data_IF_885851106529
#
_entry.id   IF_885851106529
#
_cell.length_a   1.000
_cell.length_b   1.000
_cell.length_c   1.000
_cell.angle_alpha   90.00
_cell.angle_beta   90.00
_cell.angle_gamma   90.00
#
_symmetry.space_group_name_H-M   'P 1'
#
loop_
_entity.id
_entity.type
_entity.pdbx_description
1 polymer ?
#
# COMPACT_ATOMS: atom_id res chain seq x y z
N UNK A 1 42.59 16.45 -22.31
CA UNK A 1 41.57 16.34 -21.34
C UNK A 1 40.23 16.74 -22.23
N UNK A 2 39.55 15.80 -22.56
CA UNK A 2 38.40 15.38 -22.95
C UNK A 2 37.29 15.58 -22.33
N UNK A 3 36.14 16.64 -21.93
CA UNK A 3 34.90 15.84 -21.31
C UNK A 3 34.17 15.06 -21.99
N UNK A 4 33.86 14.02 -22.14
CA UNK A 4 32.88 13.64 -23.15
C UNK A 4 31.32 13.88 -22.18
N UNK A 5 30.49 14.53 -23.08
CA UNK A 5 29.36 14.93 -22.74
C UNK A 5 28.27 14.14 -23.45
N UNK A 6 27.44 13.54 -22.31
CA UNK A 6 26.66 11.91 -22.83
C UNK A 6 25.28 12.60 -23.04
N UNK A 7 25.24 12.89 -24.87
CA UNK A 7 24.45 13.52 -24.92
C UNK A 7 23.00 12.20 -25.44
N UNK A 8 22.11 12.18 -24.30
CA UNK A 8 20.87 11.20 -24.47
C UNK A 8 20.09 11.61 -25.69
N UNK A 9 19.68 11.41 -26.63
CA UNK A 9 19.11 12.07 -27.17
C UNK A 9 17.02 11.76 -26.79
N UNK A 10 16.73 12.97 -26.82
CA UNK A 10 14.91 12.87 -26.19
C UNK A 10 14.42 11.64 -26.82
N UNK A 11 14.86 11.21 -27.92
CA UNK A 11 14.12 10.27 -28.93
C UNK A 11 13.98 8.81 -28.13
N UNK A 12 15.03 8.56 -27.39
CA UNK A 12 14.99 7.45 -26.37
C UNK A 12 13.92 7.24 -25.28
N UNK A 13 14.02 8.47 -24.84
CA UNK A 13 13.14 8.60 -23.36
C UNK A 13 11.76 8.36 -23.66
N UNK A 14 11.05 9.12 -25.24
CA UNK A 14 9.97 9.12 -25.49
C UNK A 14 9.34 7.92 -25.90
N UNK A 15 10.18 6.84 -26.27
CA UNK A 15 10.08 5.41 -27.04
C UNK A 15 9.98 4.50 -25.06
N UNK A 16 10.41 4.61 -24.29
CA UNK A 16 10.64 4.16 -23.27
C UNK A 16 9.36 4.22 -23.28
N UNK A 17 8.22 5.33 -22.88
CA UNK A 17 7.31 6.18 -21.99
C UNK A 17 5.86 5.07 -22.78
N UNK A 18 6.22 5.16 -24.20
CA UNK A 18 5.23 4.72 -25.11
C UNK A 18 5.31 2.96 -25.01
N UNK A 19 6.10 2.28 -24.42
CA UNK A 19 6.12 1.35 -23.81
C UNK A 19 5.73 0.81 -22.83
N UNK A 20 5.54 1.66 -22.17
CA UNK A 20 4.87 1.68 -20.47
C UNK A 20 3.19 1.99 -20.50
N UNK A 21 3.09 2.75 -21.55
CA UNK A 21 1.46 2.86 -21.06
C UNK A 21 0.57 2.20 -22.14
N UNK A 22 1.70 0.41 -22.55
CA UNK A 22 0.71 -0.17 -22.94
C UNK A 22 0.47 -1.74 -21.90
N UNK A 23 0.46 -1.25 -20.87
CA UNK A 23 -0.02 -2.52 -19.86
C UNK A 23 -1.61 -2.12 -19.76
N UNK A 24 -1.94 -3.58 -20.08
CA UNK A 24 -3.33 -4.22 -19.41
C UNK A 24 -4.28 -2.94 -18.68
N UNK A 25 -5.48 -3.43 -19.42
CA UNK A 25 -6.92 -3.04 -18.94
C UNK A 25 -7.97 -4.45 -19.31
N UNK A 26 -8.11 -5.15 -18.17
CA UNK A 26 -8.72 -6.25 -18.04
C UNK A 26 -8.79 -7.40 -19.47
N UNK A 27 -7.81 -8.39 -19.09
CA UNK A 27 -8.48 -9.73 -19.25
C UNK A 27 -8.80 -10.27 -20.77
N UNK A 28 -8.99 -9.52 -21.73
CA UNK A 28 -8.99 -9.24 -23.21
C UNK A 28 -7.81 -8.63 -23.96
N UNK A 29 -6.93 -9.74 -24.84
CA UNK A 29 -5.96 -9.67 -25.75
C UNK A 29 -6.69 -8.06 -26.51
N UNK A 30 -6.50 -7.07 -26.56
CA UNK A 30 -6.96 -6.01 -27.36
C UNK A 30 -5.67 -5.99 -28.35
N UNK A 31 -5.70 -6.66 -29.41
CA UNK A 31 -4.91 -5.96 -30.13
C UNK A 31 -4.57 -4.71 -30.72
N UNK A 32 -3.62 -4.21 -30.26
CA UNK A 32 -3.52 -2.48 -30.92
C UNK A 32 -3.65 -2.69 -32.11
N UNK A 33 -4.67 -1.68 -32.64
CA UNK A 33 -4.72 -1.76 -34.39
C UNK A 33 -3.35 -1.15 -34.08
N UNK A 34 -2.59 -0.93 -35.69
CA UNK A 34 -1.45 -0.15 -35.78
C UNK A 34 -1.55 1.19 -36.04
N UNK A 35 -0.69 1.92 -35.25
CA UNK A 35 -0.90 3.66 -35.13
C UNK A 35 -1.43 4.27 -36.16
N UNK A 36 -1.25 3.91 -37.39
CA UNK A 36 -2.01 4.92 -38.57
C UNK A 36 -3.39 4.46 -38.43
N UNK A 37 -4.18 3.87 -37.75
CA UNK A 37 -5.56 3.82 -37.86
C UNK A 37 -6.41 4.86 -36.85
N UNK A 38 -5.71 5.12 -35.64
CA UNK A 38 -6.17 6.09 -34.46
C UNK A 38 -7.00 6.82 -34.79
N UNK A 39 -7.81 7.57 -34.83
CA UNK A 39 -9.03 8.91 -34.94
C UNK A 39 -7.90 9.85 -34.43
N UNK A 40 -7.59 10.85 -35.85
CA UNK A 40 -6.48 12.02 -35.81
C UNK A 40 -6.67 12.64 -34.02
N UNK A 41 -8.51 12.85 -33.34
CA UNK A 41 -8.44 13.49 -31.65
C UNK A 41 -7.79 12.63 -31.12
N UNK A 42 -7.64 11.39 -31.09
CA UNK A 42 -6.38 10.60 -30.07
C UNK A 42 -5.13 10.83 -30.06
N UNK A 43 -4.61 10.92 -31.44
CA UNK A 43 -3.25 11.08 -31.62
C UNK A 43 -2.84 12.54 -31.22
N UNK A 44 -3.47 13.54 -31.39
CA UNK A 44 -3.53 14.70 -30.81
C UNK A 44 -3.57 15.13 -29.38
N UNK A 45 -4.41 14.48 -28.70
CA UNK A 45 -4.70 14.42 -27.04
C UNK A 45 -3.49 13.44 -26.74
N UNK A 46 -3.06 12.50 -26.73
CA UNK A 46 -1.58 11.51 -26.90
C UNK A 46 -0.36 12.95 -27.16
N UNK A 47 -0.14 13.62 -27.88
CA UNK A 47 0.90 14.19 -28.37
C UNK A 47 0.67 15.47 -27.36
N UNK A 48 -0.70 15.92 -27.14
CA UNK A 48 -0.35 16.69 -26.06
C UNK A 48 0.07 16.63 -24.59
N UNK A 49 -0.55 15.54 -24.13
CA UNK A 49 -0.16 14.44 -22.94
C UNK A 49 1.15 14.47 -23.12
N UNK A 50 1.77 13.61 -23.92
CA UNK A 50 3.78 13.67 -23.72
C UNK A 50 4.68 14.78 -23.92
N UNK A 51 3.88 15.95 -24.40
CA UNK A 51 4.56 17.30 -24.02
C UNK A 51 4.34 17.68 -22.89
N UNK A 52 3.08 17.89 -22.55
CA UNK A 52 2.99 18.48 -21.33
C UNK A 52 3.89 17.53 -19.91
N UNK A 53 3.62 16.39 -19.95
CA UNK A 53 4.98 15.32 -19.65
C UNK A 53 6.02 15.72 -19.67
N UNK A 54 6.48 16.04 -20.81
CA UNK A 54 7.72 16.31 -21.15
C UNK A 54 7.83 17.68 -20.40
N UNK A 55 7.39 18.83 -20.61
CA UNK A 55 7.73 19.84 -19.52
C UNK A 55 7.34 19.87 -18.08
N UNK A 56 6.65 19.04 -17.59
CA UNK A 56 6.60 18.60 -16.24
C UNK A 56 8.29 18.06 -16.29
N UNK A 57 8.29 17.39 -16.80
CA UNK A 57 9.85 16.53 -16.25
C UNK A 57 10.68 17.68 -16.61
N UNK A 58 11.30 18.35 -17.63
CA UNK A 58 11.78 19.27 -17.70
C UNK A 58 12.12 20.35 -16.57
N UNK A 59 10.55 20.70 -16.14
CA UNK A 59 10.38 21.64 -14.95
C UNK A 59 11.30 21.38 -13.79
N UNK A 60 10.69 20.08 -13.12
CA UNK A 60 11.37 18.85 -11.93
C UNK A 60 13.19 19.05 -12.11
N UNK A 61 13.57 18.69 -13.28
CA UNK A 61 15.30 18.73 -13.14
C UNK A 61 16.01 20.18 -13.03
N UNK A 62 14.99 21.13 -13.28
CA UNK A 62 15.28 22.18 -12.83
C UNK A 62 15.33 23.08 -11.34
N UNK A 63 14.34 22.68 -10.42
CA UNK A 63 13.51 22.74 -9.64
C UNK A 63 14.23 21.74 -7.78
N UNK A 64 15.20 21.40 -8.29
CA UNK A 64 15.70 20.07 -7.33
C UNK A 64 15.99 21.04 -5.93
N UNK A 65 15.25 22.06 -5.88
CA UNK A 65 15.25 23.04 -4.28
C UNK A 65 14.19 22.88 -3.29
N UNK A 66 13.01 22.55 -4.21
CA UNK A 66 12.01 22.70 -3.87
C UNK A 66 10.55 22.23 -4.03
N UNK A 67 10.64 20.52 -4.12
CA UNK A 67 9.77 19.97 -5.03
C UNK A 67 8.28 19.66 -3.63
N UNK A 68 7.29 20.24 -4.20
CA UNK A 68 6.10 19.37 -4.05
C UNK A 68 5.97 18.60 -4.25
N UNK A 69 5.86 17.19 -3.73
CA UNK A 69 5.29 16.13 -3.93
C UNK A 69 3.95 16.49 -4.92
N UNK A 70 3.30 15.45 -6.52
CA UNK A 70 2.33 15.42 -6.70
C UNK A 70 2.32 16.57 -8.12
N UNK A 71 3.67 16.80 -8.34
CA UNK A 71 3.61 17.60 -9.67
C UNK A 71 2.95 17.18 -11.12
N UNK A 72 3.39 15.66 -11.01
CA UNK A 72 3.61 14.47 -12.04
C UNK A 72 2.11 13.99 -12.03
N UNK A 73 1.52 13.61 -10.71
CA UNK A 73 0.55 13.08 -10.33
C UNK A 73 -0.84 14.16 -10.80
N UNK A 74 -0.88 15.48 -10.59
CA UNK A 74 -1.44 16.35 -11.30
C UNK A 74 -1.78 16.88 -12.55
N UNK A 75 -0.03 16.42 -13.08
CA UNK A 75 -0.35 16.64 -14.63
C UNK A 75 -1.22 15.51 -15.11
N UNK A 76 -1.02 14.17 -14.53
CA UNK A 76 -1.28 13.03 -15.14
C UNK A 76 -2.83 12.89 -15.00
N UNK A 77 -3.41 13.29 -14.13
CA UNK A 77 -4.70 13.73 -13.41
C UNK A 77 -5.65 14.43 -14.24
N UNK A 78 -5.17 15.51 -15.02
CA UNK A 78 -6.00 16.76 -15.41
C UNK A 78 -5.93 16.01 -16.87
N UNK A 79 -4.53 15.30 -17.95
CA UNK A 79 -5.28 14.88 -18.84
C UNK A 79 -5.15 13.51 -19.19
N UNK A 80 -5.69 12.63 -18.14
CA UNK A 80 -6.18 11.33 -18.23
C UNK A 80 -7.54 11.06 -17.39
N UNK A 81 -8.17 11.99 -17.13
CA UNK A 81 -9.30 11.42 -16.28
C UNK A 81 -10.13 10.37 -16.42
N UNK A 82 -10.18 9.90 -15.24
CA UNK A 82 -10.02 8.23 -15.54
C UNK A 82 -9.23 7.33 -15.63
N UNK A 83 -8.27 7.58 -15.91
CA UNK A 83 -6.99 6.52 -15.52
C UNK A 83 -6.09 6.72 -14.11
N UNK A 84 -6.30 8.31 -13.82
CA UNK A 84 -5.85 8.33 -12.37
C UNK A 84 -7.00 8.59 -11.74
N UNK A 85 -7.92 8.21 -10.99
CA UNK A 85 -8.71 9.33 -9.56
C UNK A 85 -7.87 9.35 -8.58
N UNK A 86 -7.52 10.91 -8.36
CA UNK A 86 -6.90 11.08 -6.86
C UNK A 86 -7.37 10.23 -6.28
N UNK A 87 -6.64 9.77 -5.02
CA UNK A 87 -7.18 8.60 -4.18
C UNK A 87 -7.70 9.95 -3.28
N UNK A 88 -9.23 9.86 -2.77
CA UNK A 88 -10.09 10.74 -1.93
C UNK A 88 -9.87 9.89 -0.80
N UNK A 89 -8.62 10.66 -0.36
CA UNK A 89 -8.13 10.17 1.17
C UNK A 89 -9.37 10.31 2.28
N UNK A 90 -9.84 10.70 2.06
CA UNK A 90 -11.62 11.61 2.85
C UNK A 90 -11.30 12.87 3.67
N UNK A 91 -11.71 13.21 4.29
CA UNK A 91 -11.49 13.90 5.18
C UNK A 91 -11.55 13.10 7.19
N UNK A 92 -10.86 13.32 8.02
CA UNK A 92 -10.84 12.92 9.52
C UNK A 92 -12.20 13.07 10.11
N UNK A 93 -12.61 12.49 10.45
CA UNK A 93 -14.16 12.16 11.05
C UNK A 93 -14.04 13.66 12.66
N UNK A 94 -15.32 14.14 12.71
CA UNK A 94 -14.77 15.03 14.41
C UNK A 94 -15.01 14.15 15.53
N UNK A 95 -13.62 14.95 16.35
CA UNK A 95 -13.68 14.27 17.74
C UNK A 95 -14.95 14.16 18.37
N UNK A 96 -15.45 12.98 18.86
CA UNK A 96 -16.51 12.74 19.92
C UNK A 96 -15.99 13.64 21.69
N UNK A 97 -16.70 14.29 22.17
CA UNK A 97 -16.76 14.57 23.39
C UNK A 97 -16.70 12.99 24.32
N UNK A 98 -15.73 12.50 25.16
CA UNK A 98 -15.98 11.51 25.93
C UNK A 98 -15.89 9.92 25.32
N UNK A 99 -15.09 9.96 23.68
CA UNK A 99 -14.94 8.88 23.05
C UNK A 99 -13.76 8.26 23.73
N UNK A 100 -14.06 6.70 23.84
CA UNK A 100 -13.51 5.80 23.82
C UNK A 100 -13.72 4.72 23.34
N UNK A 101 -12.48 3.83 23.14
CA UNK A 101 -12.05 3.14 22.40
C UNK A 101 -12.09 1.72 23.20
N UNK A 102 -12.64 0.08 22.82
CA UNK A 102 -12.22 -0.71 22.96
C UNK A 102 -10.57 -1.20 23.33
N UNK A 103 -9.90 -1.77 24.29
CA UNK A 103 -8.45 -1.89 25.00
C UNK A 103 -7.39 -2.46 23.68
N UNK A 104 -7.94 -3.06 22.82
CA UNK A 104 -7.36 -3.38 21.84
C UNK A 104 -7.39 -2.54 20.69
N UNK A 105 -7.22 -1.20 20.73
CA UNK A 105 -7.84 -0.13 19.69
C UNK A 105 -7.21 1.11 20.70
N UNK A 106 -6.66 2.32 19.64
CA UNK A 106 -6.16 3.20 20.19
C UNK A 106 -7.04 4.25 19.94
N UNK A 107 -7.63 5.26 20.32
CA UNK A 107 -8.26 6.37 20.30
C UNK A 107 -7.17 7.40 19.40
N UNK A 108 -7.71 7.93 18.48
CA UNK A 108 -6.89 8.70 17.27
C UNK A 108 -7.53 9.93 17.62
N UNK A 109 -6.85 11.10 18.08
CA UNK A 109 -7.77 12.32 18.16
C UNK A 109 -9.07 12.47 18.38
N UNK A 110 -9.66 11.52 19.26
CA UNK A 110 -10.73 11.44 20.02
C UNK A 110 -12.05 11.19 18.77
N UNK A 111 -11.52 11.01 17.60
CA UNK A 111 -12.71 10.81 16.28
C UNK A 111 -12.53 9.55 15.97
N UNK A 112 -11.44 8.85 15.79
CA UNK A 112 -11.91 6.90 15.35
C UNK A 112 -10.70 6.45 16.23
N UNK A 113 -11.57 5.03 16.52
CA UNK A 113 -10.83 3.99 17.29
C UNK A 113 -9.83 2.62 15.86
N UNK A 114 -8.79 2.58 16.30
CA UNK A 114 -7.53 1.78 15.36
C UNK A 114 -7.01 0.88 16.58
N UNK A 115 -7.23 -0.66 15.43
CA UNK A 115 -6.61 -1.57 16.32
C UNK A 115 -4.66 -1.06 16.24
N UNK A 116 -4.35 -1.49 17.73
CA UNK A 116 -3.15 -1.29 18.15
C UNK A 116 -1.82 -2.26 17.35
N UNK A 117 -2.57 -3.49 16.74
CA UNK A 117 -1.65 -4.36 15.81
C UNK A 117 -2.02 -4.61 14.63
N UNK A 118 -1.10 -4.98 14.13
CA UNK A 118 -1.74 -5.24 12.36
C UNK A 118 -2.47 -6.86 12.69
N UNK A 119 -3.74 -6.99 11.79
CA UNK A 119 -4.88 -7.98 12.44
C UNK A 119 -3.92 -9.45 12.04
N UNK A 120 -4.63 -10.48 12.74
CA UNK A 120 -4.76 -11.60 12.69
C UNK A 120 -6.00 -11.91 12.89
N UNK A 121 -5.87 -13.68 12.12
CA UNK A 121 -7.66 -14.14 11.59
C UNK A 121 -8.00 -15.19 12.64
N UNK A 122 -9.06 -15.15 12.77
CA UNK A 122 -9.58 -16.58 13.38
C UNK A 122 -10.78 -16.82 12.23
N UNK A 123 -11.35 -17.90 12.10
CA UNK A 123 -12.11 -18.52 11.63
C UNK A 123 -13.26 -19.31 12.57
N UNK A 124 -14.10 -18.65 11.83
CA UNK A 124 -15.99 -19.36 12.49
C UNK A 124 -16.28 -20.40 12.11
N UNK A 125 -16.47 -21.53 12.55
CA UNK A 125 -16.99 -22.45 11.92
C UNK A 125 -18.68 -22.48 12.53
N UNK A 126 -19.11 -23.15 11.80
CA UNK A 126 -21.00 -23.33 11.59
C UNK A 126 -21.68 -23.49 12.71
N UNK A 127 -21.18 -24.02 13.72
CA UNK A 127 -21.39 -23.90 15.45
C UNK A 127 -20.60 -23.10 15.96
N UNK A 128 -20.53 -22.09 15.70
CA UNK A 128 -19.94 -20.69 16.25
C UNK A 128 -18.14 -21.04 16.74
N UNK A 129 -17.86 -21.82 16.87
CA UNK A 129 -16.17 -22.12 17.10
C UNK A 129 -15.45 -21.07 16.66
N UNK A 130 -14.56 -20.55 17.06
CA UNK A 130 -13.50 -20.16 16.67
C UNK A 130 -11.76 -20.57 16.44
N UNK A 131 -12.07 -20.47 15.42
CA UNK A 131 -10.55 -21.42 15.38
C UNK A 131 -9.43 -20.61 14.68
N UNK A 132 -8.02 -21.57 15.13
CA UNK A 132 -6.72 -20.57 14.19
C UNK A 132 -6.99 -20.52 12.89
N UNK A 133 -6.63 -19.42 12.14
CA UNK A 133 -6.02 -19.40 11.15
C UNK A 133 -4.36 -19.69 10.88
N UNK A 134 -3.94 -20.09 9.82
CA UNK A 134 -2.53 -19.87 9.38
C UNK A 134 -2.14 -18.81 8.65
N UNK A 135 -1.25 -17.68 9.49
CA UNK A 135 -1.03 -16.94 8.51
C UNK A 135 -0.67 -16.45 7.13
N UNK A 136 0.17 -17.63 6.90
CA UNK A 136 0.64 -17.70 5.50
C UNK A 136 -0.46 -18.30 4.44
N UNK A 137 -1.50 -18.22 4.74
CA UNK A 137 -2.58 -19.35 3.37
C UNK A 137 -3.70 -18.04 3.54
N UNK A 138 -3.75 -18.04 2.53
CA UNK A 138 -5.02 -16.82 1.94
C UNK A 138 -6.48 -17.27 2.75
N UNK A 139 -6.91 -16.35 2.64
CA UNK A 139 -8.39 -16.73 3.31
C UNK A 139 -9.03 -17.34 2.33
N UNK A 140 -10.21 -18.52 2.42
CA UNK A 140 -11.11 -19.51 1.95
C UNK A 140 -11.87 -19.32 1.54
N UNK A 141 -12.44 -18.95 -0.15
CA UNK A 141 -13.67 -18.52 -0.05
C UNK A 141 -15.10 -19.62 0.44
N UNK A 142 -15.87 -18.48 1.19
CA UNK A 142 -17.22 -18.75 1.45
C UNK A 142 -17.00 -19.21 3.08
N UNK A 143 -15.59 -19.30 3.88
CA UNK A 143 -15.65 -19.26 5.33
C UNK A 143 -15.54 -17.54 6.16
N UNK A 144 -15.90 -17.68 7.20
CA UNK A 144 -16.13 -16.54 8.22
C UNK A 144 -14.66 -16.06 9.11
N UNK A 145 -14.36 -15.34 8.54
CA UNK A 145 -13.36 -15.29 9.47
C UNK A 145 -13.27 -13.50 10.00
N UNK A 146 -13.00 -13.59 11.15
CA UNK A 146 -12.92 -12.64 12.22
C UNK A 146 -11.54 -11.89 12.12
N UNK A 147 -11.24 -10.24 12.35
CA UNK A 147 -10.21 -9.94 12.54
C UNK A 147 -9.69 -9.51 14.09
N UNK A 148 -8.64 -9.54 14.28
CA UNK A 148 -7.93 -9.75 15.80
C UNK A 148 -6.68 -9.10 16.07
N UNK A 149 -7.01 -8.28 16.72
CA UNK A 149 -5.86 -6.89 17.04
C UNK A 149 -5.27 -7.47 18.50
N UNK A 150 -4.57 -8.35 18.51
CA UNK A 150 -3.49 -9.33 19.68
C UNK A 150 -1.76 -8.88 19.29
N UNK A 151 -1.12 -8.54 20.46
CA UNK A 151 0.06 -8.59 20.23
C UNK A 151 0.81 -10.44 20.51
N UNK A 152 2.52 -10.12 20.07
CA UNK A 152 2.66 -11.68 19.90
C UNK A 152 3.04 -12.50 19.08
N UNK A 153 1.34 -11.77 18.24
CA UNK A 153 1.21 -13.31 16.80
C UNK A 153 1.75 -12.25 15.79
N UNK A 154 1.78 -13.90 14.56
CA UNK A 154 1.80 -13.49 13.27
C UNK A 154 0.74 -12.91 12.57
N UNK A 155 0.54 -11.96 12.10
CA UNK A 155 -0.49 -11.52 11.23
C UNK A 155 -0.67 -11.87 10.12
N UNK A 156 -1.91 -11.44 9.80
CA UNK A 156 -2.71 -12.48 8.55
C UNK A 156 -1.61 -11.59 7.20
N UNK A 157 -0.77 -12.52 6.53
CA UNK A 157 -0.51 -12.51 5.25
C UNK A 157 -1.72 -12.73 4.18
N UNK A 158 -1.52 -12.33 2.78
CA UNK A 158 -1.83 -13.01 1.80
C UNK A 158 -3.58 -12.85 1.68
N UNK A 159 -3.64 -11.35 1.68
CA UNK A 159 -5.55 -11.12 2.37
C UNK A 159 -5.64 -9.91 1.29
N UNK A 160 -6.87 -10.13 0.58
CA UNK A 160 -7.31 -9.05 -0.24
C UNK A 160 -7.60 -7.89 0.29
N UNK A 161 -7.94 -7.08 0.03
CA UNK A 161 -8.80 -5.71 0.51
C UNK A 161 -10.22 -5.97 0.77
N UNK A 162 -11.13 -7.21 -0.11
CA UNK A 162 -12.38 -7.21 -0.06
C UNK A 162 -12.23 -8.66 1.07
N UNK A 163 -11.26 -8.89 1.56
CA UNK A 163 -11.19 -10.35 2.80
C UNK A 163 -10.94 -9.03 3.66
N UNK A 164 -9.84 -8.53 4.03
CA UNK A 164 -9.58 -7.45 5.08
C UNK A 164 -11.06 -6.42 5.56
N UNK A 165 -11.74 -6.07 4.51
CA UNK A 165 -12.90 -4.95 4.80
C UNK A 165 -14.56 -6.61 5.70
N UNK A 166 -13.76 -7.62 5.00
CA UNK A 166 -14.94 -8.59 5.67
C UNK A 166 -15.02 -9.17 6.97
N UNK A 167 -13.30 -9.19 6.88
CA UNK A 167 -12.92 -9.43 8.65
C UNK A 167 -12.96 -8.55 9.83
N UNK A 168 -12.87 -7.16 9.44
CA UNK A 168 -13.11 -6.19 9.93
C UNK A 168 -14.69 -6.07 10.32
N UNK A 169 -15.68 -6.40 9.44
CA UNK A 169 -17.49 -6.11 9.52
C UNK A 169 -17.55 -7.51 10.73
N UNK A 170 -16.98 -8.52 10.23
CA UNK A 170 -17.61 -9.87 10.88
C UNK A 170 -16.89 -9.50 12.89
N UNK A 171 -15.96 -8.80 12.86
CA UNK A 171 -15.77 -8.35 14.07
C UNK A 171 -16.27 -7.02 14.51
N UNK A 172 -17.41 -6.67 14.42
CA UNK A 172 -18.13 -5.07 13.97
C UNK A 172 -17.06 -4.07 14.17
N UNK A 173 -15.95 -4.34 13.25
CA UNK A 173 -15.08 -2.94 13.15
C UNK A 173 -15.42 -2.82 11.42
N UNK A 174 -14.42 -1.57 11.14
CA UNK A 174 -14.54 -1.58 9.48
C UNK A 174 -13.01 -1.48 9.36
N UNK A 175 -12.28 -1.49 7.75
CA UNK A 175 -11.26 -1.18 7.22
C UNK A 175 -11.42 0.26 7.59
N UNK A 176 -9.95 1.28 8.20
CA UNK A 176 -9.78 2.38 8.18
C UNK A 176 -9.63 3.32 6.87
N UNK A 177 -10.56 4.56 6.75
CA UNK A 177 -10.45 4.96 5.16
C UNK A 177 -8.16 5.20 5.08
N UNK A 178 -7.86 5.76 4.44
CA UNK A 178 -7.06 6.16 3.87
C UNK A 178 -5.98 7.63 5.28
N UNK A 179 -6.88 8.20 5.12
CA UNK A 179 -6.72 9.82 5.84
C UNK A 179 -6.40 8.99 7.08
N UNK A 180 -7.23 8.34 7.84
CA UNK A 180 -7.80 8.09 8.89
C UNK A 180 -6.54 7.32 9.86
N UNK A 181 -5.66 6.06 8.60
CA UNK A 181 -4.61 5.33 8.98
C UNK A 181 -3.31 6.57 8.61
N UNK A 182 -3.46 6.71 7.29
CA UNK A 182 -2.11 7.75 7.85
C UNK A 182 -2.17 8.83 8.70
N UNK A 183 -3.38 9.27 9.26
CA UNK A 183 -3.48 10.42 10.58
C UNK A 183 -3.04 10.01 11.90
N UNK A 184 -3.35 8.44 11.78
CA UNK A 184 -3.09 7.42 12.84
C UNK A 184 -1.46 7.20 12.95
N UNK A 185 -1.08 6.96 11.77
CA UNK A 185 0.12 6.80 11.52
C UNK A 185 1.33 7.50 12.20
N UNK A 186 1.27 8.67 12.13
CA UNK A 186 1.70 9.88 12.45
C UNK A 186 2.08 10.41 13.97
N UNK A 187 1.02 9.83 14.63
CA UNK A 187 0.64 10.51 15.88
C UNK A 187 0.14 12.02 16.09
N UNK A 188 0.05 12.26 17.37
CA UNK A 188 -0.44 13.55 17.32
C UNK A 188 -0.19 14.90 17.09
N UNK A 189 1.30 14.47 16.88
CA UNK A 189 2.72 15.47 16.45
C UNK A 189 2.50 15.54 14.67
N UNK A 190 1.87 14.35 14.29
CA UNK A 190 2.12 14.03 12.36
C UNK A 190 3.07 14.14 12.19
N UNK A 191 4.10 13.00 12.67
CA UNK A 191 5.24 12.33 12.48
C UNK A 191 5.36 12.31 11.12
N UNK A 192 7.17 11.63 10.36
CA UNK A 192 6.73 11.30 9.27
C UNK A 192 7.04 9.23 9.75
N UNK A 193 7.46 8.71 10.80
CA UNK A 193 6.91 7.89 11.30
C UNK A 193 6.76 7.63 12.71
N UNK A 194 5.99 6.72 13.49
CA UNK A 194 5.46 6.38 14.00
C UNK A 194 5.91 6.82 15.63
N UNK A 195 7.22 7.09 15.31
CA UNK A 195 7.93 7.07 16.52
C UNK A 195 9.03 8.65 16.76
N UNK A 196 8.96 9.33 15.41
CA UNK A 196 9.31 10.88 15.55
C UNK A 196 9.14 10.98 13.97
N UNK A 197 10.28 12.12 13.71
CA UNK A 197 10.02 12.83 12.41
C UNK A 197 11.01 12.49 11.60
N UNK A 198 12.38 11.41 11.80
CA UNK A 198 13.23 11.03 11.03
C UNK A 198 13.22 9.50 11.34
N UNK A 199 13.96 9.03 10.53
CA UNK A 199 13.85 7.09 10.02
C UNK A 199 14.80 6.91 10.95
N UNK A 200 15.17 6.12 11.85
CA UNK A 200 16.18 5.43 12.46
C UNK A 200 15.72 4.00 11.92
N UNK A 201 16.98 3.01 11.20
CA UNK A 201 16.87 2.07 10.69
C UNK A 201 16.61 1.06 11.91
N UNK A 202 15.79 -0.05 11.63
CA UNK A 202 15.58 -1.35 12.55
C UNK A 202 14.55 -0.34 13.56
N UNK A 203 13.96 0.11 13.78
CA UNK A 203 12.95 0.78 14.92
C UNK A 203 11.83 0.12 14.35
N UNK A 204 11.33 0.24 13.09
CA UNK A 204 10.08 -0.75 13.10
C UNK A 204 10.90 -2.07 11.55
N UNK A 205 10.24 -2.67 11.75
CA UNK A 205 10.75 -3.61 10.71
C UNK A 205 10.73 -3.38 9.36
N UNK A 206 11.71 -2.65 8.65
CA UNK A 206 12.06 -2.30 7.96
C UNK A 206 13.00 -2.74 7.16
N UNK A 207 13.49 -3.40 7.36
CA UNK A 207 14.75 -4.31 6.57
C UNK A 207 14.77 -5.90 7.22
N UNK A 208 14.31 -6.68 6.21
CA UNK A 208 14.12 -8.21 6.48
C UNK A 208 14.60 -8.76 5.44
N UNK A 209 14.58 -9.98 5.51
CA UNK A 209 14.93 -11.14 4.13
C UNK A 209 14.13 -11.20 2.83
N UNK A 210 14.69 -11.23 1.83
CA UNK A 210 13.58 -11.26 0.28
C UNK A 210 13.40 -13.00 0.01
N UNK A 211 12.45 -12.85 0.65
CA UNK A 211 11.67 -14.37 0.13
C UNK A 211 11.89 -14.73 -1.47
N UNK A 212 11.69 -13.80 -2.48
CA UNK A 212 11.62 -14.05 -3.71
C UNK A 212 12.82 -14.26 -4.36
N UNK A 213 13.75 -13.64 -3.38
CA UNK A 213 15.39 -13.90 -4.12
C UNK A 213 15.81 -15.23 -3.89
N UNK A 214 15.34 -16.02 -2.36
CA UNK A 214 15.44 -16.71 -1.82
C UNK A 214 14.81 -18.30 -2.42
N UNK A 215 13.39 -18.22 -2.59
CA UNK A 215 12.94 -19.61 -3.00
C UNK A 215 12.60 -19.25 -5.09
N UNK A 216 12.63 -18.08 -5.68
CA UNK A 216 11.77 -17.80 -7.09
C UNK A 216 12.97 -16.88 -7.91
N UNK A 217 14.39 -16.98 -7.13
CA UNK A 217 15.30 -16.63 -8.18
C UNK A 217 15.57 -16.84 -9.11
N UNK A 218 15.27 -17.84 -10.03
CA UNK A 218 15.25 -18.95 -11.55
C UNK A 218 14.06 -17.92 -11.93
N UNK A 219 13.18 -17.09 -11.64
CA UNK A 219 11.96 -17.18 -12.41
C UNK A 219 12.03 -15.48 -12.58
N UNK A 220 13.05 -14.68 -11.74
CA UNK A 220 13.15 -13.15 -11.49
C UNK A 220 13.15 -12.71 -12.58
N UNK A 221 14.10 -12.97 -13.98
CA UNK A 221 14.13 -12.49 -15.54
C UNK A 221 12.57 -12.47 -15.85
N UNK A 222 11.99 -13.04 -15.53
CA UNK A 222 10.58 -13.24 -16.37
C UNK A 222 9.58 -12.32 -14.96
N UNK A 223 10.04 -11.93 -14.12
CA UNK A 223 8.95 -11.31 -12.96
C UNK A 223 8.47 -12.61 -12.14
N UNK A 224 7.76 -11.68 -10.89
CA UNK A 224 7.12 -12.76 -10.48
C UNK A 224 5.74 -12.85 -10.50
N UNK A 225 4.79 -13.95 -10.51
CA UNK A 225 3.70 -13.92 -11.27
C UNK A 225 2.73 -14.24 -9.86
N UNK A 226 1.79 -14.47 -9.80
CA UNK A 226 0.42 -14.82 -8.49
C UNK A 226 0.89 -16.33 -8.31
N UNK A 227 1.69 -16.97 -8.51
CA UNK A 227 2.33 -18.52 -7.95
C UNK A 227 3.61 -17.89 -7.16
N UNK A 228 4.77 -17.18 -7.26
CA UNK A 228 5.43 -17.05 -6.55
C UNK A 228 4.78 -15.81 -5.66
N UNK A 229 4.26 -14.70 -5.91
CA UNK A 229 3.69 -13.86 -4.65
C UNK A 229 2.84 -14.77 -3.83
N UNK A 230 2.51 -15.67 -4.35
CA UNK A 230 1.41 -16.78 -3.20
C UNK A 230 1.85 -17.53 -2.98
N UNK A 231 3.46 -18.26 -2.47
CA UNK A 231 3.95 -19.15 -2.11
C UNK A 231 4.12 -18.81 -0.42
N UNK A 232 3.17 -19.94 0.04
CA UNK A 232 3.08 -19.58 1.63
C UNK A 232 4.44 -20.21 2.66
N UNK A 233 5.30 -20.60 2.13
CA UNK A 233 6.88 -20.12 2.61
C UNK A 233 7.66 -19.04 2.56
N UNK A 234 6.84 -17.70 1.65
CA UNK A 234 7.41 -16.87 1.57
C UNK A 234 7.46 -15.61 2.84
N UNK A 235 6.71 -16.31 3.72
CA UNK A 235 6.48 -15.49 5.32
C UNK A 235 7.57 -16.70 6.31
N UNK A 236 7.47 -17.48 5.76
CA UNK A 236 8.12 -18.66 6.93
C UNK A 236 9.49 -18.52 6.55
N UNK A 237 9.91 -17.40 6.07
CA UNK A 237 11.54 -17.59 5.70
C UNK A 237 12.08 -16.63 7.17
N UNK A 238 12.91 -16.86 8.08
CA UNK A 238 13.79 -16.18 8.96
C UNK A 238 14.09 -14.95 8.84
N UNK A 239 13.87 -13.80 8.92
CA UNK A 239 13.69 -12.48 8.32
C UNK A 239 13.10 -12.05 8.07
N UNK A 240 11.47 -12.59 7.35
CA UNK A 240 10.47 -11.88 6.92
C UNK A 240 9.65 -11.14 7.93
N UNK A 241 8.40 -11.82 7.58
CA UNK A 241 7.50 -10.89 8.56
C UNK A 241 7.45 -11.21 10.28
N UNK A 242 7.36 -10.38 11.36
CA UNK A 242 7.20 -10.36 12.32
C UNK A 242 6.31 -10.39 13.36
N UNK A 243 6.20 -10.89 14.05
CA UNK A 243 5.06 -11.26 15.47
C UNK A 243 4.77 -9.71 15.74
N UNK A 244 3.45 -9.12 15.95
CA UNK A 244 2.95 -7.73 16.49
C UNK A 244 3.66 -7.41 17.44
N UNK A 245 4.12 -6.20 17.63
CA UNK A 245 4.91 -5.42 18.81
C UNK A 245 6.13 -6.35 18.96
N UNK A 246 6.73 -6.86 17.85
CA UNK A 246 8.01 -7.59 18.29
C UNK A 246 9.44 -6.41 17.88
N UNK A 247 8.87 -5.07 17.31
CA UNK A 247 9.34 -4.18 17.40
C UNK A 247 9.06 -2.55 18.33
N UNK A 248 9.14 -2.97 19.75
CA UNK A 248 9.00 -2.22 20.73
C UNK A 248 8.77 -0.94 20.38
N UNK A 249 10.15 -0.35 19.48
CA UNK A 249 10.29 1.01 19.28
C UNK A 249 9.46 1.60 18.18
N UNK A 250 8.74 0.78 17.29
CA UNK A 250 7.79 1.09 16.10
C UNK A 250 6.37 1.32 16.77
N UNK A 251 6.40 1.90 17.47
CA UNK A 251 4.94 2.54 18.16
C UNK A 251 4.79 4.11 18.36
N UNK A 252 3.71 4.79 18.56
CA UNK A 252 3.20 5.97 18.70
C UNK A 252 2.39 6.29 20.24
N UNK A 253 2.24 7.52 20.25
CA UNK A 253 1.35 8.16 21.33
C UNK A 253 0.03 7.79 21.62
N UNK A 254 -0.59 7.15 20.30
CA UNK A 254 -1.62 6.71 20.56
C UNK A 254 -1.64 5.05 20.84
N UNK A 255 -0.42 4.63 20.76
CA UNK A 255 0.01 3.15 20.99
C UNK A 255 -0.07 2.21 20.02
N UNK A 256 -0.38 2.40 18.59
CA UNK A 256 -0.20 2.03 17.85
C UNK A 256 1.09 1.71 17.07
N UNK A 257 0.73 0.19 17.21
CA UNK A 257 2.29 -0.55 16.78
C UNK A 257 2.49 -1.12 14.95
N UNK A 258 3.63 -0.91 14.80
CA UNK A 258 3.77 -1.56 13.43
C UNK A 258 3.03 -1.04 12.36
N UNK A 259 2.92 0.20 12.38
CA UNK A 259 2.60 1.12 11.40
C UNK A 259 2.98 1.61 10.19
N UNK A 260 4.82 1.00 10.01
CA UNK A 260 5.84 1.43 9.37
C UNK A 260 6.23 -0.13 9.03
N UNK A 261 6.30 -0.56 7.62
CA UNK A 261 6.86 -1.96 7.59
C UNK A 261 6.09 -2.82 8.07
N UNK A 262 6.43 -4.12 8.15
CA UNK A 262 6.25 -5.51 8.43
C UNK A 262 5.19 -6.21 7.71
N UNK A 263 3.93 -5.71 7.34
CA UNK A 263 3.07 -5.60 5.98
C UNK A 263 2.38 -4.75 5.63
N UNK A 264 2.24 -4.44 4.27
CA UNK A 264 1.53 -3.16 3.80
C UNK A 264 0.36 -3.27 4.40
N UNK A 265 -0.81 -2.46 4.81
CA UNK A 265 -2.04 -2.01 5.07
C UNK A 265 -3.00 -1.90 4.06
N UNK A 266 -3.57 -2.82 3.78
CA UNK A 266 -4.88 -2.19 3.02
C UNK A 266 -5.89 -1.42 3.81
N UNK A 267 -6.52 -0.27 2.94
CA UNK A 267 -7.35 0.52 3.70
C UNK A 267 -8.71 0.62 2.63
N UNK A 268 -9.65 1.16 3.30
CA UNK A 268 -11.22 0.86 2.29
C UNK A 268 -11.01 1.96 1.63
N UNK A 269 -10.25 2.20 0.29
CA UNK A 269 -10.12 2.62 -0.73
C UNK A 269 -10.69 1.74 -1.99
N UNK A 270 -11.73 1.74 -2.28
CA UNK A 270 -12.07 0.86 -3.13
C UNK A 270 -11.30 0.64 -4.94
N UNK A 271 -10.65 1.75 -5.06
CA UNK A 271 -9.30 1.48 -5.78
C UNK A 271 -8.24 0.95 -5.87
N UNK A 272 -8.07 0.46 -4.48
CA UNK A 272 -6.97 -0.57 -3.86
C UNK A 272 -5.46 0.59 -3.23
N UNK A 273 -5.74 0.70 -2.44
CA UNK A 273 -5.08 1.73 -1.70
C UNK A 273 -4.14 0.97 -0.58
N UNK A 274 -2.73 0.90 -0.36
CA UNK A 274 -2.57 0.10 0.83
C UNK A 274 -1.45 0.76 1.45
N UNK A 275 -1.09 1.37 2.63
CA UNK A 275 -0.04 1.62 3.01
C UNK A 275 1.25 1.19 4.13
N UNK A 276 2.11 2.13 4.55
CA UNK A 276 3.21 2.00 5.46
C UNK A 276 4.06 1.32 5.05
N UNK A 277 3.84 0.41 3.97
CA UNK A 277 5.30 -0.33 3.37
C UNK A 277 5.49 -1.84 3.83
N UNK A 278 6.34 -2.33 3.92
CA UNK A 278 6.87 -3.47 4.61
C UNK A 278 7.86 -3.92 4.65
N UNK A 279 8.42 -5.02 5.38
CA UNK A 279 9.70 -5.19 5.68
C UNK A 279 10.47 -4.82 4.71
N UNK A 280 10.96 -5.15 3.39
CA UNK A 280 11.91 -4.95 2.05
C UNK A 280 11.37 -3.56 1.70
N UNK A 281 10.50 -2.85 1.92
CA UNK A 281 10.31 -1.30 1.27
C UNK A 281 9.80 -0.39 2.18
N UNK A 282 10.10 0.76 2.73
CA UNK A 282 9.16 1.55 3.10
C UNK A 282 9.66 3.37 3.41
N UNK A 283 9.95 3.02 1.76
CA UNK A 283 10.26 4.53 0.82
C UNK A 283 10.30 4.62 -0.47
N UNK A 284 10.23 3.27 -1.21
CA UNK A 284 9.94 3.44 -2.47
C UNK A 284 8.40 4.53 -2.99
N UNK A 285 7.68 4.63 -2.35
CA UNK A 285 6.14 5.27 -2.70
C UNK A 285 5.78 6.00 -1.56
N UNK A 286 6.76 7.13 -1.00
CA UNK A 286 6.72 7.57 0.29
C UNK A 286 7.34 7.24 1.74
N UNK A 287 7.69 8.03 2.27
CA UNK A 287 8.85 7.42 3.47
C UNK A 287 7.62 7.43 4.40
N UNK A 288 8.18 6.22 5.27
CA UNK A 288 6.99 5.76 6.01
C UNK A 288 5.71 6.67 6.61
N UNK A 289 4.79 7.00 7.17
CA UNK A 289 3.89 6.88 7.00
C UNK A 289 2.87 7.78 5.73
N UNK A 290 4.14 8.32 5.11
CA UNK A 290 3.66 8.60 3.47
C UNK A 290 3.69 7.54 2.39
N UNK A 291 4.01 6.59 2.85
CA UNK A 291 4.26 5.31 2.20
C UNK A 291 2.93 4.80 1.44
N UNK A 292 2.25 4.75 0.20
CA UNK A 292 0.93 4.14 -0.23
C UNK A 292 1.71 3.74 -1.44
N UNK A 293 1.36 2.53 -1.91
CA UNK A 293 0.68 1.94 -3.49
C UNK A 293 -0.82 2.28 -3.51
N UNK A 294 -0.84 1.93 -4.63
CA UNK A 294 -2.24 2.71 -5.36
C UNK A 294 -2.72 1.72 -6.30
N UNK A 295 -4.03 2.02 -7.27
CA UNK A 295 -3.99 0.83 -8.07
C UNK A 295 -3.92 -0.07 -8.32
N UNK A 296 -4.10 -0.99 -6.90
CA UNK A 296 -4.18 -2.82 -6.89
C UNK A 296 -5.74 -2.95 -7.24
N UNK A 297 -6.40 -3.81 -7.63
CA UNK A 297 -7.25 -4.22 -7.89
C UNK A 297 -7.66 -4.97 -6.00
N UNK A 298 -8.80 -4.24 -5.98
CA UNK A 298 -9.42 -4.84 -4.36
C UNK A 298 -9.09 -6.17 -3.91
N UNK A 299 -9.22 -7.04 -5.21
CA UNK A 299 -8.94 -8.68 -4.68
C UNK A 299 -7.84 -9.05 -4.83
N UNK A 300 -6.90 -8.43 -5.01
CA UNK A 300 -5.26 -8.82 -5.08
C UNK A 300 -4.68 -8.59 -4.05
N UNK A 301 -4.04 -10.01 -3.70
CA UNK A 301 -3.54 -10.10 -2.09
C UNK A 301 -1.94 -11.00 -2.65
N UNK A 302 -1.20 -10.82 -1.68
CA UNK A 302 0.13 -11.47 -1.92
C UNK A 302 1.01 -11.84 -0.38
N UNK A 303 1.91 -12.37 -0.17
CA UNK A 303 2.90 -12.38 0.94
C UNK A 303 3.06 -11.04 1.78
N UNK A 304 2.93 -9.70 1.16
CA UNK A 304 3.23 -8.97 1.86
C UNK A 304 2.57 -7.76 2.11
N UNK A 305 1.07 -8.11 1.61
CA UNK A 305 -0.40 -7.36 2.32
C UNK A 305 -0.76 -7.98 3.23
N UNK A 306 -1.29 -7.19 4.67
CA UNK A 306 -1.94 -7.63 5.47
C UNK A 306 -3.13 -6.37 5.83
N UNK A 307 -3.57 -5.76 7.01
CA UNK A 307 -4.68 -4.78 7.21
C UNK A 307 -4.50 -4.41 8.56
N UNK A 308 -5.36 -3.67 9.53
CA UNK A 308 -6.04 -3.53 10.54
C UNK A 308 -7.09 -2.85 10.65
N UNK A 309 -7.91 -3.12 11.63
CA UNK A 309 -9.29 -2.67 11.86
C UNK A 309 -9.32 -0.58 12.11
N UNK A 310 -10.37 -0.30 11.89
CA UNK A 310 -10.89 1.10 12.72
C UNK A 310 -12.23 0.60 13.24
N UNK A 311 -12.85 1.18 13.98
CA UNK A 311 -14.51 1.51 14.11
C UNK A 311 -14.52 3.21 14.91
N UNK A 312 -16.30 3.42 14.81
CA UNK A 312 -16.24 4.52 15.35
C UNK A 312 -16.12 4.61 16.81
N UNK A 313 -15.74 5.43 17.51
CA UNK A 313 -15.68 5.29 19.01
C UNK A 313 -17.03 5.52 19.98
N UNK A 314 -17.52 4.60 20.85
CA UNK A 314 -18.22 5.03 21.70
C UNK A 314 -18.97 6.03 22.39
#
# INVERSE_FOLDING_TARGET
MATASCRWSVRAAAALAVALVGVRVAGREVHAAPPDQAPSESRAQVAAALRAIGTAFTGHLRHRASGTPGTIERAIAAYAPGVFRPVDEGAMPPAKPGAQCPPEMGLVLGAVCIDRYEASVVERAADGTLLPHAPNLALAPGHVYLARSVPGVVPQAYVSGAQALSACRQAGKRLCAPVEWRVACGGSEGYAFPYGADRVPGRCHDSGANPMLTYHADTQARGWGPLELNDPRNIELEGTIAKTGTFAGCVNDFGLYDMVGNLHEWTADPNGTFQGGYWLDTSLHGDGCAYRTIAHPFDYHDYSVGFRCCADPG
#
